data_IF_514130481299
#
_entry.id   IF_514130481299
#
_cell.length_a   1.000
_cell.length_b   1.000
_cell.length_c   1.000
_cell.angle_alpha   90.00
_cell.angle_beta   90.00
_cell.angle_gamma   90.00
#
_symmetry.space_group_name_H-M   'P 1'
#
loop_
_entity.id
_entity.type
_entity.pdbx_description
1 polymer ?
#
# COMPACT_ATOMS: atom_id res chain seq x y z
N UNK A 1 -7.27 -13.94 5.90
CA UNK A 1 -7.35 -12.55 6.19
C UNK A 1 -8.53 -11.95 5.08
N UNK A 2 -9.10 -11.28 5.37
CA UNK A 2 -10.67 -10.84 4.53
C UNK A 2 -9.65 -9.55 3.97
N UNK A 3 -10.23 -9.32 2.57
CA UNK A 3 -9.62 -7.89 1.64
C UNK A 3 -10.50 -7.39 1.59
N UNK A 4 -10.67 -6.66 1.30
CA UNK A 4 -11.43 -5.11 1.01
C UNK A 4 -11.08 -4.31 -0.28
N UNK A 5 -11.66 -3.93 -1.64
CA UNK A 5 -10.36 -2.97 -2.53
C UNK A 5 -11.33 -1.40 -2.56
N UNK A 6 -10.98 -0.23 -2.74
CA UNK A 6 -11.89 0.64 -2.78
C UNK A 6 -11.20 1.49 -3.73
N UNK A 7 -11.50 1.78 -5.35
CA UNK A 7 -10.98 2.90 -6.08
C UNK A 7 -10.65 3.69 -5.43
N UNK A 8 -9.79 4.83 -5.38
CA UNK A 8 -9.58 6.00 -4.74
C UNK A 8 -9.39 7.01 -5.95
N UNK A 9 -9.59 8.50 -5.76
CA UNK A 9 -8.63 9.33 -6.42
C UNK A 9 -8.66 9.39 -8.27
N UNK A 10 -8.18 10.54 -8.60
CA UNK A 10 -8.13 10.81 -10.05
C UNK A 10 -6.67 9.70 -10.93
N UNK A 11 -5.83 8.97 -9.86
CA UNK A 11 -5.38 8.31 -10.76
C UNK A 11 -6.20 6.49 -10.31
N UNK A 12 -7.30 6.44 -10.01
CA UNK A 12 -7.68 5.31 -9.93
C UNK A 12 -6.85 4.09 -8.89
N UNK A 13 -6.12 4.79 -8.08
CA UNK A 13 -5.66 3.79 -6.80
C UNK A 13 -6.51 3.15 -5.83
N UNK A 14 -6.12 1.69 -5.77
CA UNK A 14 -6.65 0.85 -5.22
C UNK A 14 -6.12 1.09 -3.60
N UNK A 15 -7.12 1.57 -2.66
CA UNK A 15 -7.30 1.35 -0.95
C UNK A 15 -7.56 0.26 -0.86
N UNK A 16 -7.05 -0.49 0.16
CA UNK A 16 -7.22 -1.45 0.63
C UNK A 16 -7.30 -2.12 2.39
N UNK A 17 -8.64 -2.22 2.46
CA UNK A 17 -9.12 -2.55 3.75
C UNK A 17 -8.81 -4.37 4.06
N UNK A 18 -7.87 -4.79 5.28
CA UNK A 18 -7.63 -6.19 5.52
C UNK A 18 -8.23 -6.45 7.00
N UNK A 19 -8.83 -7.54 7.24
CA UNK A 19 -9.02 -7.91 8.64
C UNK A 19 -9.24 -8.99 8.77
N UNK A 20 -8.74 -9.30 10.14
CA UNK A 20 -8.78 -10.88 10.74
C UNK A 20 -10.56 -11.28 11.08
N UNK A 21 -11.11 -12.03 10.15
CA UNK A 21 -12.81 -12.18 10.88
C UNK A 21 -13.09 -12.03 12.04
N UNK A 22 -11.88 -13.46 13.07
CA UNK A 22 -12.64 -13.49 14.21
C UNK A 22 -12.57 -12.36 14.98
N UNK A 23 -11.45 -11.67 14.88
CA UNK A 23 -11.00 -10.44 15.98
C UNK A 23 -11.62 -8.99 15.34
N UNK A 24 -11.87 -8.85 14.35
CA UNK A 24 -12.35 -8.09 13.46
C UNK A 24 -11.08 -6.91 13.51
N UNK A 25 -9.80 -7.28 13.98
CA UNK A 25 -8.49 -6.47 13.47
C UNK A 25 -8.27 -6.01 12.20
N UNK A 26 -8.32 -5.04 12.16
CA UNK A 26 -7.88 -4.33 10.54
C UNK A 26 -7.46 -3.69 10.45
N UNK A 27 -6.29 -3.76 9.13
CA UNK A 27 -6.06 -2.35 8.54
C UNK A 27 -6.17 -1.51 7.13
N UNK A 28 -6.10 0.13 7.10
CA UNK A 28 -5.87 0.55 5.89
C UNK A 28 -4.50 0.67 5.43
N UNK A 29 -4.58 -0.14 3.96
CA UNK A 29 -3.27 -0.05 3.05
C UNK A 29 -3.73 0.84 2.41
N UNK A 30 -2.31 1.95 2.22
CA UNK A 30 -2.31 2.91 1.01
C UNK A 30 -3.69 4.09 0.96
N UNK A 31 -3.97 4.77 2.16
CA UNK A 31 -5.15 5.63 1.81
C UNK A 31 -5.07 6.56 1.13
N UNK A 32 -5.41 6.34 -0.44
CA UNK A 32 -5.97 7.57 -1.47
C UNK A 32 -6.72 8.04 -1.69
N UNK A 33 -7.82 7.88 -0.59
CA UNK A 33 -9.17 8.87 -0.66
C UNK A 33 -8.81 10.77 -0.59
N UNK A 34 -9.20 11.26 -1.80
CA UNK A 34 -8.79 12.42 -2.26
C UNK A 34 -10.12 13.31 -2.05
N UNK A 35 -11.38 12.97 -2.01
CA UNK A 35 -12.75 13.62 -0.84
C UNK A 35 -13.34 12.57 0.00
N UNK A 36 -14.20 13.88 0.46
CA UNK A 36 -15.00 13.52 1.30
C UNK A 36 -16.13 12.32 1.09
N UNK A 37 -16.37 11.89 0.07
CA UNK A 37 -17.07 10.72 -0.98
C UNK A 37 -16.53 9.66 -0.11
N UNK A 38 -15.04 9.63 -0.72
CA UNK A 38 -14.24 8.14 -0.67
C UNK A 38 -13.95 8.30 0.53
N UNK A 39 -13.81 8.96 1.70
CA UNK A 39 -14.07 8.75 2.97
C UNK A 39 -14.87 7.85 3.42
N UNK A 40 -16.05 8.84 3.61
CA UNK A 40 -17.21 8.30 3.64
C UNK A 40 -17.80 7.07 3.21
N UNK A 41 -17.16 6.47 2.22
CA UNK A 41 -17.43 5.02 1.44
C UNK A 41 -16.65 3.88 2.78
N UNK A 42 -15.15 4.67 2.67
CA UNK A 42 -14.45 3.85 3.97
C UNK A 42 -14.89 3.39 5.17
N UNK A 43 -14.79 4.83 5.66
CA UNK A 43 -15.18 4.95 7.16
C UNK A 43 -16.51 4.05 7.20
N UNK A 44 -17.88 4.16 6.57
CA UNK A 44 -19.31 3.73 6.38
C UNK A 44 -18.51 1.75 6.50
N UNK A 45 -17.96 1.70 5.49
CA UNK A 45 -17.49 0.00 5.37
C UNK A 45 -16.87 -0.41 6.68
N UNK A 46 -16.30 0.03 7.38
CA UNK A 46 -15.10 0.03 8.66
C UNK A 46 -16.25 0.10 9.72
N UNK A 47 -17.22 0.68 9.70
CA UNK A 47 -18.14 0.70 10.51
C UNK A 47 -19.45 -0.29 10.46
N UNK A 48 -19.57 -0.53 9.32
CA UNK A 48 -20.89 -1.45 9.47
C UNK A 48 -20.05 -2.79 9.41
N UNK A 49 -18.91 -3.38 9.05
CA UNK A 49 -18.10 -4.30 9.94
C UNK A 49 -17.66 -4.04 10.93
N UNK A 50 -17.91 -3.44 11.75
CA UNK A 50 -17.37 -3.31 13.10
C UNK A 50 -16.16 -3.27 13.09
N UNK A 51 -14.79 -2.80 12.44
CA UNK A 51 -13.86 -3.02 11.93
C UNK A 51 -13.09 -2.49 13.26
N UNK A 52 -11.61 -2.83 13.34
CA UNK A 52 -11.08 -2.63 14.59
C UNK A 52 -9.52 -1.42 13.60
N UNK A 53 -9.46 -0.87 13.27
CA UNK A 53 -8.33 -0.23 12.75
C UNK A 53 -7.25 -0.49 13.84
N UNK A 54 -6.09 -0.95 13.34
CA UNK A 54 -4.85 -1.48 14.36
C UNK A 54 -3.58 -0.21 13.89
N UNK A 55 -3.56 -0.11 12.21
CA UNK A 55 -2.24 0.45 11.66
C UNK A 55 -3.23 0.83 10.01
N UNK A 56 -2.13 1.88 9.80
CA UNK A 56 -2.53 2.53 8.69
C UNK A 56 -1.03 1.99 8.22
N UNK A 57 -1.36 1.14 6.93
CA UNK A 57 0.20 0.86 6.49
C UNK A 57 0.31 1.33 5.17
N UNK A 58 1.86 2.08 4.60
CA UNK A 58 1.99 2.68 3.32
C UNK A 58 2.52 1.65 2.78
N UNK A 59 2.27 1.45 1.28
CA UNK A 59 3.34 0.60 0.65
C UNK A 59 4.17 1.16 0.16
N UNK A 60 3.79 2.49 0.00
CA UNK A 60 5.29 3.88 -0.55
C UNK A 60 4.44 5.06 -0.34
N UNK A 61 5.25 5.77 -0.23
CA UNK A 61 4.73 7.60 0.04
C UNK A 61 4.60 8.35 -1.41
N UNK A 62 4.17 7.89 -2.40
CA UNK A 62 3.45 8.59 -3.65
C UNK A 62 2.23 9.30 -2.71
N UNK A 63 1.96 10.23 -3.51
CA UNK A 63 0.75 11.36 -2.92
C UNK A 63 -0.58 10.90 -2.81
N UNK A 64 -0.95 9.77 -4.12
CA UNK A 64 -1.75 9.13 -4.63
C UNK A 64 -2.12 7.83 -3.48
N UNK A 65 -1.29 7.36 -2.76
CA UNK A 65 -1.37 6.15 -1.73
C UNK A 65 -1.68 7.13 -0.65
N UNK A 66 -1.55 8.78 -0.57
CA UNK A 66 -1.24 9.16 0.81
C UNK A 66 -2.42 10.29 1.12
N UNK A 67 -3.50 10.50 0.08
CA UNK A 67 -4.57 11.59 0.28
C UNK A 67 -4.94 11.39 1.04
N UNK A 68 -5.29 10.29 1.72
CA UNK A 68 -6.00 10.31 3.15
C UNK A 68 -5.41 9.52 4.04
N UNK A 69 -4.56 9.58 4.23
CA UNK A 69 -3.88 9.16 5.35
C UNK A 69 -3.87 10.05 6.58
N UNK A 70 -3.95 11.68 6.40
CA UNK A 70 -4.35 12.12 7.44
C UNK A 70 -5.85 12.13 7.98
N UNK A 71 -6.79 11.98 7.19
CA UNK A 71 -8.14 11.26 7.56
C UNK A 71 -8.22 10.38 8.52
N UNK A 72 -7.12 9.07 7.67
CA UNK A 72 -7.29 8.37 8.63
C UNK A 72 -7.21 8.11 10.05
N UNK A 73 -5.70 8.64 9.62
CA UNK A 73 -5.13 8.91 11.58
C UNK A 73 -5.55 9.88 12.04
N UNK A 74 -6.27 10.60 11.98
CA UNK A 74 -7.38 11.43 12.75
C UNK A 74 -8.71 11.03 13.48
N UNK A 75 -9.50 10.06 12.67
CA UNK A 75 -10.12 9.07 12.43
C UNK A 75 -10.58 7.62 13.24
N UNK A 76 -9.07 7.26 12.85
CA UNK A 76 -8.65 5.79 13.65
C UNK A 76 -7.60 5.93 14.77
N UNK A 77 -7.45 7.21 15.31
CA UNK A 77 -6.10 7.59 15.97
C UNK A 77 -5.21 6.29 16.32
N UNK A 78 -4.89 6.18 15.07
CA UNK A 78 -3.49 4.79 15.33
C UNK A 78 -2.40 5.34 14.30
N UNK A 79 -1.49 4.48 14.28
CA UNK A 79 0.06 4.90 13.73
C UNK A 79 -0.08 4.53 12.64
N UNK A 80 0.65 5.53 11.55
CA UNK A 80 1.11 5.28 10.02
C UNK A 80 2.71 4.69 9.92
N UNK A 81 2.36 3.25 9.35
CA UNK A 81 3.54 2.22 9.40
C UNK A 81 3.96 2.31 7.69
N UNK A 82 5.38 2.82 7.71
CA UNK A 82 6.29 2.74 6.49
C UNK A 82 7.12 2.61 6.16
N UNK A 83 7.82 2.57 5.06
CA UNK A 83 9.23 2.53 5.37
C UNK A 83 10.15 3.76 5.28
N UNK A 84 11.62 3.77 5.82
CA UNK A 84 12.12 5.13 5.81
C UNK A 84 12.95 5.67 4.58
N UNK A 85 13.28 4.37 3.58
CA UNK A 85 13.11 4.99 2.60
C UNK A 85 12.05 6.58 1.79
N UNK A 86 11.16 6.42 2.22
CA UNK A 86 10.15 7.01 1.93
C UNK A 86 9.69 8.24 2.36
N UNK A 87 10.23 8.48 3.99
CA UNK A 87 10.22 9.39 4.97
C UNK A 87 10.17 10.72 4.39
N UNK A 88 11.08 11.10 3.41
CA UNK A 88 11.64 12.19 2.44
C UNK A 88 10.11 12.44 1.75
N UNK A 89 9.85 11.51 1.18
CA UNK A 89 8.85 11.70 0.04
C UNK A 89 6.83 11.82 0.67
N UNK A 90 6.98 11.27 2.02
CA UNK A 90 6.16 11.95 2.46
C UNK A 90 5.69 12.77 3.32
N UNK A 91 7.36 13.71 3.47
CA UNK A 91 7.35 14.79 4.07
C UNK A 91 7.26 16.18 3.48
N UNK A 92 7.14 15.44 1.74
CA UNK A 92 6.87 16.10 0.74
C UNK A 92 5.93 16.20 -0.31
N UNK A 93 4.79 15.94 0.26
CA UNK A 93 3.11 15.48 -0.24
C UNK A 93 2.80 17.18 -1.31
N UNK A 94 3.29 17.88 -0.73
CA UNK A 94 2.84 19.15 -1.33
C UNK A 94 3.82 19.59 -2.73
N UNK A 95 4.77 19.13 -2.62
CA UNK A 95 5.73 19.14 -3.54
C UNK A 95 5.68 18.15 -4.84
N UNK A 96 5.34 16.99 -4.45
CA UNK A 96 4.45 15.82 -5.16
C UNK A 96 3.48 16.54 -5.69
N UNK A 97 2.43 16.99 -5.49
CA UNK A 97 1.23 17.94 -6.01
C UNK A 97 1.61 18.94 -6.60
N UNK A 98 2.33 19.53 -6.62
CA UNK A 98 2.97 20.83 -7.30
C UNK A 98 3.63 20.66 -8.76
N UNK A 99 4.75 19.18 -8.30
CA UNK A 99 4.88 18.86 -9.58
C UNK A 99 4.56 17.90 -10.82
N UNK A 100 2.51 17.45 -10.33
CA UNK A 100 2.00 17.05 -11.05
C UNK A 100 1.25 17.99 -11.58
N UNK A 101 1.36 19.41 -11.34
CA UNK A 101 -0.11 20.06 -11.38
C UNK A 101 -1.51 20.27 -10.72
N UNK A 102 -1.22 19.27 -9.78
CA UNK A 102 -2.20 19.16 -9.02
C UNK A 102 -2.75 20.41 -7.94
N UNK A 103 -4.32 20.49 -8.16
CA UNK A 103 -5.08 21.67 -7.39
C UNK A 103 -4.99 21.12 -5.71
N UNK A 104 -4.25 20.39 -5.17
CA UNK A 104 -3.89 20.05 -4.19
C UNK A 104 -2.86 20.99 -3.14
N UNK A 105 -3.42 21.12 -1.82
CA UNK A 105 -2.69 21.77 -0.53
C UNK A 105 -2.05 20.51 0.46
N UNK A 106 -1.12 19.88 0.03
CA UNK A 106 -1.29 18.82 1.04
C UNK A 106 -0.10 18.79 2.41
N UNK A 107 -0.20 18.83 3.77
CA UNK A 107 0.16 18.99 4.99
C UNK A 107 0.95 17.82 4.60
N UNK A 108 2.63 18.03 5.41
CA UNK A 108 3.38 16.82 5.39
C UNK A 108 2.77 15.07 6.08
N UNK A 109 3.16 14.43 5.81
CA UNK A 109 2.75 12.93 6.40
C UNK A 109 3.98 12.70 7.22
N UNK A 110 3.61 12.53 8.38
CA UNK A 110 4.85 12.05 9.18
C UNK A 110 4.47 10.27 9.16
N UNK A 111 5.88 9.48 9.36
CA UNK A 111 5.79 8.17 9.19
C UNK A 111 5.79 8.06 11.32
N UNK A 112 4.68 7.38 11.56
CA UNK A 112 4.81 7.28 12.98
C UNK A 112 6.04 5.94 13.50
N UNK A 113 6.12 4.61 12.45
CA UNK A 113 7.39 3.84 12.80
C UNK A 113 7.78 2.84 11.08
N UNK A 114 9.04 3.25 11.59
CA UNK A 114 8.89 2.64 10.11
C UNK A 114 9.32 0.92 10.29
N UNK A 115 9.11 0.23 9.50
CA UNK A 115 9.34 -0.94 8.78
C UNK A 115 10.63 -2.14 8.88
N UNK A 116 10.93 -2.59 9.40
CA UNK A 116 12.29 -3.67 8.61
C UNK A 116 12.18 -4.57 7.74
N UNK A 117 12.61 -5.05 6.58
CA UNK A 117 12.29 -5.95 5.62
C UNK A 117 12.44 -7.18 6.86
N UNK A 118 11.28 -8.19 6.38
CA UNK A 118 10.70 -9.42 6.76
C UNK A 118 10.16 -8.95 7.90
N UNK A 119 9.99 -7.97 8.67
CA UNK A 119 9.22 -7.79 9.88
C UNK A 119 7.99 -8.10 9.49
N UNK A 120 7.37 -8.93 10.79
CA UNK A 120 5.70 -9.15 11.02
C UNK A 120 4.89 -8.37 11.46
N UNK A 121 4.23 -7.95 11.09
CA UNK A 121 2.78 -7.45 11.34
C UNK A 121 1.32 -8.13 11.87
N UNK A 122 0.63 -8.43 13.19
CA UNK A 122 -0.49 -9.10 13.53
C UNK A 122 -1.54 -8.35 13.40
N UNK A 123 -2.39 -9.35 12.55
CA UNK A 123 -3.75 -8.38 12.74
C UNK A 123 -4.34 -9.93 13.15
N UNK A 124 -5.09 -10.04 14.10
CA UNK A 124 -5.51 -10.87 15.62
C UNK A 124 -4.66 -12.36 15.04
N UNK A 125 -5.59 -13.38 14.40
CA UNK A 125 -5.16 -14.48 14.67
C UNK A 125 -3.79 -14.59 13.21
N UNK A 126 -3.74 -13.98 12.01
CA UNK A 126 -2.78 -13.33 10.84
C UNK A 126 -1.79 -12.99 11.30
N UNK A 127 -0.65 -12.96 9.96
CA UNK A 127 0.75 -12.24 10.14
C UNK A 127 0.09 -11.47 8.59
N UNK A 128 1.09 -10.16 8.21
CA UNK A 128 1.52 -9.98 7.04
C UNK A 128 2.80 -9.84 7.22
N UNK A 129 3.57 -9.87 6.16
CA UNK A 129 5.03 -9.96 6.67
C UNK A 129 5.80 -8.43 5.30
N UNK A 130 6.18 -7.75 5.91
CA UNK A 130 6.64 -6.47 4.97
C UNK A 130 7.81 -6.42 4.49
N UNK A 131 7.66 -6.64 3.10
CA UNK A 131 8.95 -7.27 2.50
C UNK A 131 9.44 -5.53 1.49
N UNK A 132 10.59 -5.53 1.76
CA UNK A 132 11.27 -3.95 1.23
C UNK A 132 11.53 -4.57 -0.32
N UNK A 133 11.27 -3.94 -0.93
CA UNK A 133 10.88 -3.93 -2.54
C UNK A 133 11.58 -2.69 -3.55
N UNK A 134 12.86 -1.62 -3.34
CA UNK A 134 12.88 -0.87 -3.70
C UNK A 134 12.34 -0.91 -5.15
N UNK A 135 12.76 0.54 -5.95
CA UNK A 135 12.60 0.34 -7.46
C UNK A 135 12.03 1.41 -7.88
N UNK A 136 10.75 1.50 -7.59
CA UNK A 136 9.44 2.29 -7.72
C UNK A 136 9.80 3.35 -6.69
N UNK A 137 9.88 3.29 -5.64
CA UNK A 137 10.25 4.20 -4.62
C UNK A 137 11.62 3.55 -4.11
N UNK A 138 12.38 4.47 -3.05
CA UNK A 138 13.38 3.72 -2.16
C UNK A 138 13.00 3.09 -1.45
N UNK A 139 11.29 3.65 -0.95
CA UNK A 139 11.04 2.84 0.81
C UNK A 139 9.66 1.71 0.09
N UNK A 140 9.96 1.83 -1.00
CA UNK A 140 8.65 0.55 -1.17
C UNK A 140 8.54 -0.99 -0.87
N UNK A 141 7.59 -0.81 -0.58
CA UNK A 141 7.02 -2.13 1.15
C UNK A 141 5.91 -2.79 0.33
N UNK A 142 6.32 -3.96 -0.21
CA UNK A 142 5.02 -5.34 -0.42
C UNK A 142 4.41 -5.97 1.25
N UNK A 143 3.38 -6.31 1.08
CA UNK A 143 2.88 -7.02 2.49
C UNK A 143 2.62 -7.99 1.73
N UNK A 144 2.45 -9.62 2.53
CA UNK A 144 2.83 -10.81 1.71
C UNK A 144 1.97 -11.44 3.04
N UNK A 145 0.97 -11.75 3.22
CA UNK A 145 -0.04 -12.46 4.09
C UNK A 145 -0.20 -14.35 3.81
N UNK A 146 1.34 -15.03 4.00
CA UNK A 146 1.20 -16.29 3.71
C UNK A 146 0.29 -17.62 4.39
N UNK A 147 -0.59 -17.05 5.14
CA UNK A 147 -1.93 -18.28 5.35
C UNK A 147 -2.65 -17.59 4.73
N UNK A 148 -3.10 -16.79 4.22
CA UNK A 148 -4.36 -16.37 3.09
C UNK A 148 -3.87 -16.29 1.64
N UNK A 149 -2.40 -16.48 1.36
CA UNK A 149 -2.05 -16.45 0.00
C UNK A 149 -2.26 -15.45 -1.31
N UNK A 150 -1.89 -14.05 -0.55
CA UNK A 150 -2.25 -12.98 -1.57
C UNK A 150 -0.77 -11.96 -0.68
N UNK A 151 -0.35 -11.02 -1.87
CA UNK A 151 0.29 -10.30 -1.32
C UNK A 151 0.28 -8.62 -1.79
N UNK A 152 0.34 -7.49 -1.23
CA UNK A 152 0.02 -6.32 -1.94
C UNK A 152 0.92 -5.52 -2.47
N UNK A 153 1.36 -5.29 -3.42
CA UNK A 153 2.48 -4.73 -3.63
C UNK A 153 2.98 -3.67 -4.22
N UNK A 154 1.70 -2.79 -3.89
CA UNK A 154 1.97 -1.34 -4.38
C UNK A 154 2.29 -1.11 -5.29
N UNK A 155 2.78 -0.36 -6.08
CA UNK A 155 3.63 -0.02 -7.47
C UNK A 155 4.59 -0.62 -7.71
N UNK A 156 5.08 -1.90 -7.04
CA UNK A 156 6.18 -2.59 -7.45
C UNK A 156 5.70 -3.81 -8.67
N UNK A 157 4.50 -4.12 -8.87
CA UNK A 157 4.35 -5.19 -9.68
C UNK A 157 2.55 -5.20 -9.97
N UNK A 158 2.15 -5.08 -11.25
CA UNK A 158 1.01 -5.28 -11.18
C UNK A 158 0.16 -6.09 -12.81
N UNK A 159 -0.72 -5.59 -12.91
CA UNK A 159 -1.41 -7.04 -14.07
C UNK A 159 -0.99 -6.61 -14.98
N UNK A 160 -0.15 -7.23 -15.74
CA UNK A 160 0.48 -6.91 -16.65
C UNK A 160 1.39 -5.60 -17.09
N UNK A 161 2.43 -5.52 -15.78
CA UNK A 161 3.27 -4.67 -15.92
C UNK A 161 3.87 -4.15 -14.48
N UNK A 162 4.51 -3.13 -14.63
CA UNK A 162 5.38 -2.67 -13.27
C UNK A 162 5.54 -1.28 -12.94
N UNK A 163 5.69 -0.64 -12.12
CA UNK A 163 5.42 0.51 -11.50
C UNK A 163 7.12 0.99 -12.16
N UNK A 164 6.87 2.76 -12.53
CA UNK A 164 7.25 3.72 -13.38
C UNK A 164 8.70 3.55 -12.25
N UNK A 165 9.95 4.23 -13.08
CA UNK A 165 11.01 4.07 -11.93
C UNK A 165 11.67 5.87 -12.24
N UNK A 166 11.14 6.63 -12.83
CA UNK A 166 12.11 7.59 -13.33
C UNK A 166 11.38 8.76 -12.05
N UNK A 167 10.53 8.47 -11.47
CA UNK A 167 10.18 9.88 -10.16
C UNK A 167 11.33 9.65 -9.12
N UNK A 168 11.65 10.54 -8.58
CA UNK A 168 12.83 10.54 -7.51
C UNK A 168 12.31 9.57 -6.49
N UNK A 169 14.05 8.96 -6.79
CA UNK A 169 14.05 7.73 -5.84
C UNK A 169 13.92 6.23 -6.43
N UNK A 170 13.30 6.73 -7.96
CA UNK A 170 12.93 5.46 -8.55
C UNK A 170 14.44 4.84 -9.30
N UNK A 171 14.65 3.38 -9.61
CA UNK A 171 15.66 2.50 -10.51
C UNK A 171 15.25 1.23 -10.56
N UNK A 172 14.75 1.64 -12.17
CA UNK A 172 14.36 0.22 -12.70
C UNK A 172 15.45 -1.32 -12.40
N UNK A 173 16.70 -1.02 -12.23
CA UNK A 173 17.63 -1.93 -11.88
C UNK A 173 17.43 -2.74 -10.51
N UNK A 174 16.71 -1.57 -9.40
CA UNK A 174 16.38 -1.92 -8.29
C UNK A 174 15.17 -2.76 -8.17
N UNK A 175 13.85 -2.25 -9.45
CA UNK A 175 12.66 -2.52 -9.18
C UNK A 175 12.70 -4.10 -9.92
N UNK A 176 13.36 -4.50 -10.96
CA UNK A 176 13.50 -5.77 -11.74
C UNK A 176 14.52 -6.81 -10.83
N UNK A 177 15.12 -6.44 -9.58
CA UNK A 177 15.66 -6.94 -8.96
C UNK A 177 15.02 -7.70 -7.63
N UNK A 178 13.89 -6.50 -7.29
CA UNK A 178 12.92 -6.60 -6.38
C UNK A 178 12.23 -7.93 -6.94
N UNK A 179 11.53 -7.46 -7.64
CA UNK A 179 10.50 -8.49 -8.52
C UNK A 179 10.96 -9.72 -8.54
N UNK A 180 11.90 -10.18 -8.97
CA UNK A 180 12.92 -11.44 -9.37
C UNK A 180 13.33 -12.18 -8.36
N UNK A 181 13.97 -11.36 -7.30
CA UNK A 181 14.00 -11.78 -6.37
C UNK A 181 13.87 -12.02 -4.93
N UNK A 182 12.40 -11.64 -4.98
CA UNK A 182 11.62 -11.16 -3.78
C UNK A 182 10.07 -12.27 -3.92
N UNK A 183 9.41 -11.53 -4.89
CA UNK A 183 8.08 -11.40 -5.71
C UNK A 183 8.10 -13.42 -5.94
N UNK A 184 8.59 -13.15 -7.12
CA UNK A 184 8.50 -14.51 -7.69
C UNK A 184 9.19 -15.55 -7.65
N UNK A 185 10.01 -15.50 -6.34
CA UNK A 185 10.38 -16.41 -5.43
C UNK A 185 8.93 -17.16 -4.56
N UNK A 186 7.79 -16.56 -4.38
CA UNK A 186 6.50 -16.94 -3.75
C UNK A 186 5.77 -17.95 -4.43
N UNK A 187 4.77 -18.38 -4.06
CA UNK A 187 4.27 -19.72 -4.80
C UNK A 187 3.42 -18.56 -5.85
N UNK A 188 2.92 -19.73 -7.23
CA UNK A 188 2.79 -19.29 -8.28
C UNK A 188 1.38 -18.67 -8.33
N UNK A 189 0.52 -19.41 -6.96
CA UNK A 189 -0.85 -19.52 -6.94
C UNK A 189 -0.87 -18.09 -5.65
N UNK A 190 -0.05 -17.55 -5.45
CA UNK A 190 -0.12 -16.25 -4.65
C UNK A 190 -1.25 -14.92 -5.61
N UNK A 191 -2.47 -14.45 -4.63
CA UNK A 191 -2.90 -13.61 -5.47
C UNK A 191 -2.32 -11.88 -5.22
N UNK A 192 -1.93 -11.59 -6.53
CA UNK A 192 -0.70 -10.10 -6.37
C UNK A 192 -2.55 -8.71 -5.92
N UNK A 193 -2.11 -8.13 -5.23
CA UNK A 193 -3.08 -7.05 -4.93
C UNK A 193 -2.10 -5.92 -5.41
N UNK A 194 -2.57 -5.21 -6.39
CA UNK A 194 -1.57 -3.77 -6.86
C UNK A 194 -1.90 -2.46 -6.38
N UNK A 195 -1.17 -1.91 -6.24
CA UNK A 195 -1.70 -0.12 -6.14
C UNK A 195 -3.02 0.30 -6.81
N UNK A 196 -2.70 -0.02 -8.45
CA UNK A 196 -3.82 0.51 -9.53
C UNK A 196 -3.88 -0.80 -10.20
N UNK A 197 -5.14 -1.10 -10.49
CA UNK A 197 -5.70 -1.97 -11.68
C UNK A 197 -6.32 -3.16 -10.99
N UNK A 198 -6.50 -4.17 -11.58
CA UNK A 198 -6.86 -5.48 -11.19
C UNK A 198 -6.37 -6.44 -11.15
N UNK A 199 -6.54 -7.20 -9.75
CA UNK A 199 -5.78 -8.08 -9.23
C UNK A 199 -5.28 -8.94 -9.99
N UNK A 200 -3.80 -9.62 -10.05
CA UNK A 200 -3.18 -10.83 -10.96
C UNK A 200 -2.51 -12.23 -9.36
N UNK A 201 -1.93 -13.32 -10.54
CA UNK A 201 -1.37 -13.89 -9.60
C UNK A 201 0.30 -14.00 -10.08
N UNK A 202 1.44 -14.26 -9.05
CA UNK A 202 2.18 -14.30 -9.45
C UNK A 202 3.15 -14.97 -10.35
N UNK A 203 2.69 -16.13 -10.63
CA UNK A 203 2.50 -17.37 -11.70
C UNK A 203 2.13 -16.43 -13.21
N UNK A 204 1.19 -16.11 -13.17
CA UNK A 204 0.53 -14.89 -14.19
C UNK A 204 1.45 -14.12 -14.91
N UNK A 205 2.15 -13.34 -13.79
CA UNK A 205 3.03 -12.32 -14.04
C UNK A 205 4.08 -12.91 -14.09
N UNK A 206 4.49 -13.40 -13.37
CA UNK A 206 6.31 -14.47 -14.09
C UNK A 206 6.06 -15.41 -15.24
N UNK A 207 5.28 -15.97 -15.77
CA UNK A 207 4.85 -16.48 -17.15
C UNK A 207 4.78 -15.18 -18.47
N UNK A 208 4.92 -14.15 -18.20
CA UNK A 208 5.46 -12.50 -18.92
C UNK A 208 6.71 -11.81 -18.85
N UNK A 209 7.32 -12.43 -17.69
CA UNK A 209 8.59 -11.87 -18.00
C UNK A 209 10.13 -13.00 -18.35
#
# INVERSE_FOLDING_TARGET
>A
MEIKRFVCNIFDENTYVLWDAASREAAIVDPGMADTSEEKAIDSFIADNRLKIKYILLTHAHLDHTFGAAHAREVYGTEVLGHNGDGELARNLDGQARMFHLPYRLKPLEIDRYLADNERITLGTEELVAMNLPGHSEGSLAYYAPQSDFVLTGDVLFNNGVGRTDLPGGSSQKLFSSIMTRLFILPDSTTVFAGHGAPTTIGAEKARF
#
